data_IF_799930995878
#
_entry.id   IF_799930995878
#
_cell.length_a   1.000
_cell.length_b   1.000
_cell.length_c   1.000
_cell.angle_alpha   90.00
_cell.angle_beta   90.00
_cell.angle_gamma   90.00
#
_symmetry.space_group_name_H-M   'P 1'
#
loop_
_entity.id
_entity.type
_entity.pdbx_description
1 polymer ?
#
# COMPACT_ATOMS: atom_id res chain seq x y z
N UNK A 1 -12.68 -14.73 -21.87
CA UNK A 1 -12.04 -15.25 -23.62
C UNK A 1 -11.08 -14.82 -23.63
N UNK A 2 -9.62 -15.02 -23.01
CA UNK A 2 -8.06 -14.46 -23.27
C UNK A 2 -7.68 -14.64 -24.41
N UNK A 3 -7.65 -13.54 -25.12
CA UNK A 3 -6.81 -13.83 -26.75
C UNK A 3 -5.37 -14.63 -26.45
N UNK A 4 -5.28 -15.77 -26.76
CA UNK A 4 -3.50 -15.83 -26.39
C UNK A 4 -3.00 -15.53 -27.48
N UNK A 5 -2.42 -14.72 -27.49
CA UNK A 5 -1.44 -13.87 -28.56
C UNK A 5 -0.51 -14.83 -28.65
N UNK A 6 -0.11 -16.08 -29.67
CA UNK A 6 1.12 -16.53 -29.53
C UNK A 6 2.71 -16.05 -30.10
N UNK A 7 3.09 -15.42 -29.74
CA UNK A 7 4.52 -14.29 -30.08
C UNK A 7 5.57 -15.36 -30.52
N UNK A 8 6.31 -15.12 -31.34
CA UNK A 8 7.20 -16.41 -31.97
C UNK A 8 8.33 -15.83 -31.41
N UNK A 9 8.74 -17.13 -30.76
CA UNK A 9 10.12 -16.89 -30.16
C UNK A 9 11.14 -16.18 -30.69
N UNK A 10 11.31 -15.49 -31.63
CA UNK A 10 12.11 -14.92 -32.49
C UNK A 10 12.07 -13.88 -32.17
N UNK A 11 10.89 -12.98 -32.00
CA UNK A 11 10.27 -11.68 -31.46
C UNK A 11 10.54 -11.93 -29.69
N UNK A 12 10.67 -12.35 -28.91
CA UNK A 12 10.40 -12.22 -27.82
C UNK A 12 12.32 -11.73 -27.57
N UNK A 13 12.60 -12.46 -27.90
CA UNK A 13 14.26 -12.38 -27.60
C UNK A 13 14.39 -10.47 -27.79
N UNK A 14 13.85 -9.99 -28.49
CA UNK A 14 13.60 -8.21 -28.69
C UNK A 14 12.59 -7.56 -27.39
N UNK A 15 11.41 -8.27 -27.58
CA UNK A 15 10.07 -7.85 -27.15
C UNK A 15 10.84 -7.57 -25.29
N UNK A 16 11.14 -8.72 -24.37
CA UNK A 16 11.54 -8.60 -23.28
C UNK A 16 12.56 -7.96 -22.86
N UNK A 17 13.48 -7.75 -23.46
CA UNK A 17 14.84 -6.50 -23.39
C UNK A 17 14.07 -5.15 -23.48
N UNK A 18 13.05 -4.51 -24.47
CA UNK A 18 12.43 -3.21 -24.68
C UNK A 18 11.30 -3.29 -23.70
N UNK A 19 10.78 -4.31 -23.00
CA UNK A 19 9.63 -3.87 -22.32
C UNK A 19 10.69 -3.83 -20.75
N UNK A 20 11.86 -4.36 -20.44
CA UNK A 20 12.44 -4.31 -19.58
C UNK A 20 13.02 -2.90 -19.29
N UNK A 21 13.51 -2.22 -20.51
CA UNK A 21 14.17 -0.89 -20.66
C UNK A 21 12.61 0.21 -20.61
N UNK A 22 11.59 -0.07 -20.64
CA UNK A 22 10.18 0.61 -20.94
C UNK A 22 10.03 0.38 -18.82
N UNK A 23 9.94 -0.91 -18.57
CA UNK A 23 9.65 -0.58 -17.16
C UNK A 23 10.87 0.06 -16.13
N UNK A 24 12.09 0.32 -16.07
CA UNK A 24 13.12 0.76 -15.87
C UNK A 24 13.06 2.49 -15.84
N UNK A 25 12.65 2.73 -17.06
CA UNK A 25 12.24 4.23 -17.73
C UNK A 25 11.27 4.62 -16.65
N UNK A 26 10.38 3.93 -16.49
CA UNK A 26 8.95 4.55 -15.40
C UNK A 26 9.33 4.47 -14.35
N UNK A 27 10.11 3.71 -13.79
CA UNK A 27 10.68 3.92 -12.09
C UNK A 27 11.03 4.87 -11.78
N UNK A 28 12.42 5.19 -12.86
CA UNK A 28 12.74 6.27 -12.67
C UNK A 28 11.85 7.48 -13.28
N UNK A 29 10.78 8.30 -13.57
CA UNK A 29 9.76 8.91 -13.89
C UNK A 29 9.48 8.75 -12.31
N UNK A 30 8.51 7.77 -11.96
CA UNK A 30 7.98 7.61 -10.78
C UNK A 30 8.75 8.44 -9.37
N UNK A 31 10.54 8.08 -9.40
CA UNK A 31 11.23 8.42 -8.68
C UNK A 31 11.46 9.98 -8.35
N UNK A 32 11.57 10.68 -9.82
CA UNK A 32 11.28 11.91 -10.34
C UNK A 32 10.13 12.51 -9.70
N UNK A 33 9.11 11.90 -9.75
CA UNK A 33 7.94 12.91 -9.71
C UNK A 33 7.28 12.46 -8.01
N UNK A 34 8.07 11.55 -7.16
CA UNK A 34 7.76 11.21 -6.05
C UNK A 34 8.84 12.55 -4.99
N UNK A 35 9.98 12.78 -5.43
CA UNK A 35 11.23 13.47 -5.25
C UNK A 35 10.34 14.97 -5.56
N UNK A 36 9.87 15.57 -6.56
CA UNK A 36 9.06 16.36 -6.79
C UNK A 36 8.04 16.98 -5.95
N UNK A 37 7.22 15.63 -6.18
CA UNK A 37 5.68 15.20 -4.59
C UNK A 37 6.57 16.15 -3.18
N UNK A 38 7.80 15.66 -2.60
CA UNK A 38 7.93 15.85 -1.35
C UNK A 38 8.70 17.44 -1.35
N UNK A 39 9.31 17.81 -2.29
CA UNK A 39 9.47 19.11 -2.13
C UNK A 39 8.38 20.10 -2.08
N UNK A 40 6.89 20.08 -3.05
CA UNK A 40 5.58 20.52 -2.62
C UNK A 40 5.08 20.56 -1.52
N UNK A 41 5.27 19.53 -0.87
CA UNK A 41 5.04 19.43 0.79
C UNK A 41 5.78 19.90 1.72
N UNK A 42 7.16 20.38 1.20
CA UNK A 42 7.73 20.76 2.62
C UNK A 42 7.62 22.18 2.26
N UNK A 43 7.24 22.69 0.70
CA UNK A 43 7.00 24.06 0.40
C UNK A 43 5.39 24.73 1.19
N UNK A 44 4.45 24.00 1.07
CA UNK A 44 2.86 23.68 1.65
C UNK A 44 3.36 23.90 2.77
N UNK A 45 4.09 23.35 3.61
CA UNK A 45 4.70 23.13 5.33
C UNK A 45 4.99 24.69 5.39
N UNK A 46 5.72 24.92 4.79
CA UNK A 46 6.49 26.21 4.84
C UNK A 46 5.98 27.37 4.78
N UNK A 47 4.72 27.41 4.25
CA UNK A 47 3.91 28.86 4.09
C UNK A 47 2.75 28.78 4.85
N UNK A 48 1.97 27.14 5.18
CA UNK A 48 0.97 27.05 6.43
C UNK A 48 1.46 27.83 7.42
N UNK A 49 2.78 26.99 7.83
CA UNK A 49 2.98 27.57 8.91
C UNK A 49 3.37 28.69 9.55
N UNK A 50 3.54 30.13 7.97
CA UNK A 50 3.43 31.45 7.85
C UNK A 50 1.79 31.74 8.24
N UNK A 51 0.98 31.49 7.90
CA UNK A 51 -0.05 31.87 7.68
C UNK A 51 -1.33 31.88 9.12
N UNK A 52 -0.91 31.48 10.15
CA UNK A 52 -1.68 31.36 11.00
C UNK A 52 -2.49 30.27 10.90
N UNK A 53 -2.89 29.36 9.92
CA UNK A 53 -3.99 28.58 9.83
C UNK A 53 -3.38 27.57 10.69
N UNK A 54 -3.62 27.36 11.88
CA UNK A 54 -3.66 25.79 12.69
C UNK A 54 -3.83 24.84 12.10
N UNK A 55 -3.08 23.50 11.38
CA UNK A 55 -3.30 22.96 11.36
C UNK A 55 -4.33 22.40 12.05
N UNK A 56 -6.21 21.91 11.57
CA UNK A 56 -6.51 21.07 12.03
C UNK A 56 -5.98 19.70 12.20
N UNK A 57 -5.97 19.13 13.19
CA UNK A 57 -5.53 17.63 13.53
C UNK A 57 -6.08 16.44 13.10
N UNK A 58 -6.09 16.84 11.42
CA UNK A 58 -6.07 15.38 10.87
C UNK A 58 -5.57 15.17 9.61
N UNK A 59 -4.40 16.01 9.10
CA UNK A 59 -3.77 15.36 7.56
C UNK A 59 -2.35 15.30 7.57
N UNK A 60 -1.88 15.11 8.78
CA UNK A 60 -0.11 14.91 9.06
C UNK A 60 -0.25 13.40 9.70
N UNK A 61 -0.62 12.46 8.94
CA UNK A 61 -0.44 11.25 8.73
C UNK A 61 0.83 11.08 7.75
N UNK A 62 2.11 11.42 8.41
CA UNK A 62 3.11 11.35 7.75
C UNK A 62 3.30 10.14 6.63
N UNK A 63 2.65 10.20 5.17
CA UNK A 63 2.83 9.48 4.21
C UNK A 63 4.76 9.35 4.14
N UNK A 64 5.82 8.17 5.14
CA UNK A 64 6.77 7.95 4.53
C UNK A 64 6.31 6.67 3.74
N UNK A 65 6.41 6.78 3.17
CA UNK A 65 7.05 5.75 1.35
C UNK A 65 7.92 5.19 2.23
N UNK A 66 8.04 4.28 2.90
CA UNK A 66 8.85 3.36 3.68
C UNK A 66 8.68 2.12 2.56
N UNK A 67 9.25 2.35 0.98
CA UNK A 67 9.64 1.28 0.18
C UNK A 67 10.83 0.51 1.29
N UNK A 68 11.52 -0.08 1.93
CA UNK A 68 12.13 -0.57 1.80
C UNK A 68 11.42 -1.76 3.14
N UNK A 69 10.76 -2.58 2.29
CA UNK A 69 10.55 -4.12 2.21
C UNK A 69 9.11 -4.50 2.30
N UNK A 70 8.30 -3.67 1.32
CA UNK A 70 7.04 -3.66 1.12
C UNK A 70 7.49 -5.03 -0.26
N UNK A 71 6.40 -6.21 -0.79
CA UNK A 71 6.69 -6.65 -1.98
C UNK A 71 4.97 -6.93 -2.24
N UNK A 72 4.72 -6.34 -3.15
CA UNK A 72 3.57 -6.30 -3.96
C UNK A 72 3.27 -8.12 -4.28
N UNK A 73 3.84 -8.71 -4.75
CA UNK A 73 3.56 -9.73 -4.57
C UNK A 73 3.60 -10.67 -3.46
N UNK A 74 3.56 -10.70 -2.07
CA UNK A 74 3.30 -10.75 -1.00
C UNK A 74 1.98 -11.70 -0.56
N UNK A 75 1.65 -12.59 0.01
CA UNK A 75 0.63 -13.12 0.28
C UNK A 75 -0.62 -11.76 0.90
N UNK A 76 -1.72 -11.69 0.47
CA UNK A 76 -2.43 -11.13 1.38
C UNK A 76 -2.30 -11.02 3.33
N UNK A 77 -2.03 -12.23 4.02
CA UNK A 77 -1.66 -11.74 5.13
C UNK A 77 -0.35 -11.52 5.40
N UNK A 78 1.17 -11.77 4.66
CA UNK A 78 2.48 -10.76 4.67
C UNK A 78 1.96 -8.96 4.45
N UNK A 79 0.96 -9.26 3.69
CA UNK A 79 0.82 -7.62 3.49
C UNK A 79 0.15 -7.21 4.33
N UNK A 80 -0.70 -8.13 5.28
CA UNK A 80 -1.44 -7.31 6.13
C UNK A 80 -0.46 -7.15 7.48
N UNK A 81 0.33 -8.32 7.49
CA UNK A 81 1.62 -8.47 8.94
C UNK A 81 2.54 -7.65 8.46
N UNK A 82 3.14 -7.12 7.67
CA UNK A 82 3.54 -5.95 7.65
C UNK A 82 3.23 -4.16 8.04
N UNK A 83 2.33 -4.32 7.16
CA UNK A 83 1.20 -3.24 7.55
C UNK A 83 0.83 -2.98 9.58
N UNK A 84 0.26 -3.96 10.33
CA UNK A 84 0.15 -4.19 11.41
C UNK A 84 2.03 -4.30 12.19
N UNK A 85 2.76 -4.45 11.95
CA UNK A 85 4.12 -4.15 12.51
C UNK A 85 4.78 -3.03 12.26
N UNK A 86 3.85 -2.26 11.06
CA UNK A 86 4.80 -0.41 11.04
C UNK A 86 3.72 0.00 11.75
N UNK A 87 2.54 -0.67 11.96
CA UNK A 87 1.67 0.11 12.98
C UNK A 87 1.58 0.35 14.45
N UNK A 88 1.50 1.39 15.16
CA UNK A 88 1.63 2.04 16.17
C UNK A 88 0.00 1.37 17.34
N UNK A 89 -1.02 1.24 16.67
CA UNK A 89 -2.41 0.92 16.84
C UNK A 89 -2.76 -0.21 16.25
N UNK A 90 -3.94 -0.84 16.42
CA UNK A 90 -4.42 -1.80 15.76
C UNK A 90 -5.36 -0.95 15.02
N UNK A 91 -5.77 -2.22 13.35
CA UNK A 91 -6.14 -1.26 12.46
C UNK A 91 -7.19 -2.30 11.99
N UNK A 92 -8.12 -1.52 11.34
CA UNK A 92 -9.71 -2.20 10.38
C UNK A 92 -9.14 -2.70 9.27
N UNK A 93 -9.75 -3.56 8.93
CA UNK A 93 -9.85 -3.99 7.56
C UNK A 93 -9.28 -3.44 6.40
N UNK A 94 -10.37 -2.01 6.50
CA UNK A 94 -10.48 -0.43 5.76
C UNK A 94 -9.21 0.00 5.90
N UNK A 95 -8.55 -0.21 6.90
CA UNK A 95 -7.52 0.86 6.94
C UNK A 95 -6.20 0.20 6.65
N UNK A 96 -6.08 -1.43 6.99
CA UNK A 96 -4.83 -2.18 6.08
C UNK A 96 -4.81 -1.66 4.83
N UNK A 97 -6.39 -2.22 4.56
CA UNK A 97 -6.45 -1.45 2.96
C UNK A 97 -6.30 -0.52 2.26
N UNK A 98 -6.89 0.92 3.31
CA UNK A 98 -6.14 2.30 3.02
C UNK A 98 -4.27 2.58 2.85
N UNK A 99 -3.54 1.24 3.57
CA UNK A 99 -2.82 1.66 3.79
C UNK A 99 -1.62 0.89 2.75
N UNK A 100 -2.41 -0.18 2.28
CA UNK A 100 -1.78 -1.18 1.52
C UNK A 100 -2.06 -0.23 -0.12
N UNK A 101 -2.91 0.12 -0.49
CA UNK A 101 -3.24 1.35 -1.66
C UNK A 101 -2.27 2.40 -1.79
N UNK A 102 -1.50 2.93 -0.37
CA UNK A 102 -0.26 3.67 -0.86
C UNK A 102 0.89 2.90 -1.19
N UNK A 103 1.18 1.95 -0.87
CA UNK A 103 2.34 0.66 -2.02
C UNK A 103 1.45 0.10 -2.52
N UNK A 104 0.73 0.35 -3.09
CA UNK A 104 -0.23 -0.35 -4.68
C UNK A 104 -1.20 0.03 -4.75
N UNK A 105 -1.01 1.64 -5.76
CA UNK A 105 -2.30 2.34 -6.28
C UNK A 105 -3.02 2.10 -7.15
N UNK A 106 -2.53 0.76 -7.83
CA UNK A 106 -3.36 -0.05 -8.70
C UNK A 106 -4.58 -1.25 -8.33
N UNK A 107 -4.47 -0.98 -6.79
CA UNK A 107 -4.82 -2.32 -5.91
C UNK A 107 -6.60 -1.89 -6.22
N UNK A 108 -7.19 -2.86 -6.65
CA UNK A 108 -9.05 -2.65 -6.54
C UNK A 108 -9.55 -2.92 -5.06
N UNK A 109 -9.56 -1.84 -4.55
CA UNK A 109 -10.00 -1.77 -3.23
C UNK A 109 -11.30 -2.69 -2.77
N UNK A 110 -12.11 -3.02 -3.61
CA UNK A 110 -13.13 -3.46 -3.17
C UNK A 110 -13.26 -5.12 -3.13
N UNK A 111 -11.99 -5.52 -4.46
CA UNK A 111 -11.28 -6.83 -4.10
C UNK A 111 -10.20 -6.78 -2.91
N UNK A 112 -9.56 -5.99 -2.60
CA UNK A 112 -8.96 -6.05 -1.54
C UNK A 112 -9.38 -6.30 -0.25
N UNK A 113 -10.50 -5.09 0.54
CA UNK A 113 -11.57 -5.55 1.06
C UNK A 113 -11.82 -6.81 1.40
N UNK A 114 -12.56 -7.40 0.68
CA UNK A 114 -13.36 -8.94 0.56
C UNK A 114 -12.06 -9.99 0.89
N UNK A 115 -10.70 -9.75 -0.07
CA UNK A 115 -10.04 -10.64 0.52
C UNK A 115 -9.01 -10.75 1.68
N UNK A 116 -9.14 -8.88 1.70
CA UNK A 116 -8.42 -8.64 3.15
C UNK A 116 -9.37 -9.21 4.43
N UNK A 117 -10.74 -9.16 4.53
CA UNK A 117 -11.16 -9.62 5.55
C UNK A 117 -11.36 -11.32 5.72
N UNK A 118 -11.48 -12.04 4.64
CA UNK A 118 -11.55 -13.14 4.67
C UNK A 118 -10.10 -14.37 5.24
N UNK A 119 -8.91 -13.07 4.77
CA UNK A 119 -7.70 -13.61 5.39
C UNK A 119 -7.78 -13.48 6.79
N UNK A 120 -7.65 -12.20 7.51
CA UNK A 120 -7.95 -11.87 8.62
C UNK A 120 -8.70 -12.71 9.78
N UNK A 121 -10.36 -13.10 9.19
CA UNK A 121 -10.65 -13.96 9.43
C UNK A 121 -10.07 -15.41 10.14
N UNK A 122 -9.50 -15.95 8.89
CA UNK A 122 -8.78 -17.25 9.01
C UNK A 122 -7.44 -17.27 9.67
N UNK A 123 -6.68 -16.01 9.64
CA UNK A 123 -5.68 -15.75 10.52
C UNK A 123 -5.86 -15.70 12.81
N UNK A 124 -7.00 -15.48 12.69
CA UNK A 124 -7.55 -14.74 14.03
C UNK A 124 -7.75 -16.34 14.59
N UNK A 125 -8.50 -17.11 13.71
CA UNK A 125 -8.74 -18.23 14.31
C UNK A 125 -7.63 -19.22 14.25
N UNK A 126 -6.50 -18.87 13.58
CA UNK A 126 -4.83 -19.71 13.79
C UNK A 126 -4.12 -18.61 14.89
N UNK A 127 -4.41 -17.98 15.49
CA UNK A 127 -4.04 -17.55 16.59
C UNK A 127 -2.77 -16.53 16.03
N UNK A 128 -2.58 -16.05 14.66
CA UNK A 128 -1.56 -15.56 14.39
C UNK A 128 -1.72 -14.10 14.72
N UNK A 129 -2.84 -13.48 14.47
CA UNK A 129 -3.28 -11.83 14.95
C UNK A 129 -4.61 -11.83 15.74
N UNK A 130 -4.76 -11.04 17.02
CA UNK A 130 -5.84 -11.01 17.93
C UNK A 130 -7.13 -10.06 16.97
N UNK A 131 -8.02 -10.10 17.25
CA UNK A 131 -9.64 -9.97 17.06
C UNK A 131 -9.75 -8.53 17.96
N UNK A 132 -10.31 -7.75 17.83
CA UNK A 132 -10.49 -6.55 18.74
C UNK A 132 -12.06 -6.16 18.49
N UNK A 133 -12.91 -6.25 19.38
CA UNK A 133 -14.66 -5.92 19.06
C UNK A 133 -14.42 -4.65 19.60
N UNK A 134 -14.83 -3.30 19.00
CA UNK A 134 -15.09 -1.78 19.30
C UNK A 134 -16.14 -1.70 19.39
N UNK A 135 -17.22 -1.22 20.51
CA UNK A 135 -18.54 -1.16 21.26
C UNK A 135 -19.61 -0.16 19.92
N UNK A 136 -19.45 -0.70 19.24
CA UNK A 136 -19.84 -0.40 17.96
C UNK A 136 -19.93 -1.41 16.27
N UNK A 137 -19.48 -2.16 16.69
CA UNK A 137 -19.39 -3.48 15.74
C UNK A 137 -17.92 -3.42 14.72
N UNK A 138 -17.64 -2.35 15.06
CA UNK A 138 -15.94 -2.03 14.92
C UNK A 138 -15.28 -3.08 14.74
N UNK A 139 -14.14 -3.70 14.04
CA UNK A 139 -13.04 -4.64 14.58
C UNK A 139 -11.65 -4.14 14.11
N UNK A 140 -10.94 -4.49 15.13
CA UNK A 140 -9.70 -3.82 14.79
C UNK A 140 -8.65 -4.77 15.32
N UNK A 141 -7.67 -5.12 14.27
CA UNK A 141 -6.80 -6.41 14.09
C UNK A 141 -5.26 -6.09 15.13
N UNK A 142 -4.51 -6.48 15.49
CA UNK A 142 -3.25 -6.57 16.14
C UNK A 142 -2.52 -7.71 15.65
N UNK A 143 -1.00 -7.92 15.93
CA UNK A 143 -0.35 -8.79 15.80
C UNK A 143 -0.28 -9.72 17.07
N UNK A 144 -0.09 -10.73 17.77
CA UNK A 144 0.04 -11.42 18.66
C UNK A 144 1.49 -11.63 18.72
N UNK A 145 2.22 -11.29 19.29
CA UNK A 145 3.94 -11.26 19.59
C UNK A 145 3.92 -12.37 20.73
#
# INVERSE_FOLDING_TARGET
>A
MSKDITIPSSHVKYLVPAYRQRINAIDAMIKELAAERNELESVIAKYSSKEGNAPSHNEIQAVTTHTDGYKSNWTWFAKAEFILKASEKPLSTAEIVEQMINYEPLLDRRKALSSMSATLAVKTTSGKIKRIINNGADQTYELIT
#
